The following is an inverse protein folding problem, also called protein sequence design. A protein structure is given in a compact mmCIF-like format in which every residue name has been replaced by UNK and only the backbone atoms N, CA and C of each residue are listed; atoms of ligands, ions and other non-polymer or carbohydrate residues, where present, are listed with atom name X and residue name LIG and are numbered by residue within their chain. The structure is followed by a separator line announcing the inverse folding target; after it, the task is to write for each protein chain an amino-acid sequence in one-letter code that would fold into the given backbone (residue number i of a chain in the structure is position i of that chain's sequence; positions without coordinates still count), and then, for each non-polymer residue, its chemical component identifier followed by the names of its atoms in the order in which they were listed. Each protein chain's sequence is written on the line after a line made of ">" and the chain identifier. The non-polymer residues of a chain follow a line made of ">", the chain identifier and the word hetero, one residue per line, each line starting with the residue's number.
data_IF_190992275078
#
_entry.id   IF_190992275078
#
_cell.length_a   1.000
_cell.length_b   1.000
_cell.length_c   1.000
_cell.angle_alpha   90.00
_cell.angle_beta   90.00
_cell.angle_gamma   90.00
#
_symmetry.space_group_name_H-M   'P 1'
#
loop_
_entity.id
_entity.type
_entity.pdbx_description
1 polymer ?
#
# COMPACT_ATOMS: atom_id res chain seq x y z
N UNK A 1 -31.09 1.86 14.44
CA UNK A 1 -31.54 1.31 12.51
C UNK A 1 -30.31 1.54 11.90
N UNK A 2 -29.89 0.09 11.52
CA UNK A 2 -28.82 0.00 10.95
C UNK A 2 -28.96 0.71 9.55
N UNK A 3 -28.24 1.51 9.27
CA UNK A 3 -27.95 1.60 8.12
C UNK A 3 -27.50 0.93 7.44
N UNK A 4 -27.63 0.50 5.93
CA UNK A 4 -27.79 -0.47 4.97
C UNK A 4 -26.53 -0.55 4.77
N UNK A 5 -25.53 -1.97 5.35
CA UNK A 5 -24.22 -2.35 5.10
C UNK A 5 -23.87 -2.20 3.32
N UNK A 6 -24.52 -2.55 3.10
CA UNK A 6 -24.62 -2.49 1.24
C UNK A 6 -24.26 -1.64 0.60
N UNK A 7 -23.27 -1.48 -0.30
CA UNK A 7 -22.51 -0.30 -0.97
C UNK A 7 -23.46 0.40 -1.96
N UNK A 8 -23.51 1.67 -1.86
CA UNK A 8 -23.83 2.45 -2.97
C UNK A 8 -23.52 2.06 -4.09
N UNK A 9 -24.25 2.86 -5.52
CA UNK A 9 -24.00 1.92 -7.05
C UNK A 9 -22.40 2.90 -7.43
N UNK A 10 -22.28 3.88 -6.72
CA UNK A 10 -21.12 4.85 -6.82
C UNK A 10 -19.82 3.81 -5.91
N UNK A 11 -20.15 3.68 -4.75
CA UNK A 11 -19.54 2.61 -4.14
C UNK A 11 -19.19 1.37 -4.60
N UNK A 12 -20.18 0.68 -5.10
CA UNK A 12 -19.71 -0.86 -5.98
C UNK A 12 -18.54 -0.13 -7.25
N UNK A 13 -18.96 0.76 -7.99
CA UNK A 13 -17.95 1.21 -8.96
C UNK A 13 -16.68 1.41 -8.62
N UNK A 14 -16.59 2.22 -7.40
CA UNK A 14 -15.44 1.84 -6.57
C UNK A 14 -14.73 1.09 -6.44
N UNK A 15 -15.15 0.05 -5.88
CA UNK A 15 -14.73 -1.79 -5.48
C UNK A 15 -14.28 -2.11 -6.28
N UNK A 16 -15.06 -1.74 -7.22
CA UNK A 16 -14.43 -2.88 -8.34
C UNK A 16 -13.35 -1.99 -9.28
N UNK A 17 -13.43 -0.70 -9.54
CA UNK A 17 -11.87 -0.04 -9.78
C UNK A 17 -10.68 -0.44 -9.24
N UNK A 18 -10.77 -0.22 -8.07
CA UNK A 18 -9.49 -1.01 -7.16
C UNK A 18 -9.31 -2.17 -7.19
N UNK A 19 -10.45 -3.49 -7.44
CA UNK A 19 -10.05 -4.74 -8.02
C UNK A 19 -9.70 -4.51 -9.30
N UNK A 20 -9.78 -4.23 -10.26
CA UNK A 20 -9.21 -4.25 -11.46
C UNK A 20 -7.71 -3.11 -11.21
N UNK A 21 -7.72 -2.15 -10.54
CA UNK A 21 -6.08 -1.78 -10.98
C UNK A 21 -5.05 -2.89 -10.01
N UNK A 22 -5.99 -3.71 -9.18
CA UNK A 22 -4.92 -4.06 -8.29
C UNK A 22 -4.29 -5.58 -9.41
N UNK A 23 -5.25 -5.93 -9.58
CA UNK A 23 -5.09 -7.06 -10.48
C UNK A 23 -4.23 -6.59 -12.31
N UNK A 24 -4.27 -5.63 -12.41
CA UNK A 24 -3.65 -4.78 -13.55
C UNK A 24 -2.26 -4.62 -12.94
N UNK A 25 -1.76 -4.63 -11.82
CA UNK A 25 -0.10 -4.35 -11.52
C UNK A 25 0.08 -5.78 -11.27
N UNK A 26 -0.52 -6.84 -11.19
CA UNK A 26 0.02 -8.29 -10.88
C UNK A 26 -0.28 -8.82 -8.95
N UNK A 27 -1.12 -7.82 -8.44
CA UNK A 27 -1.38 -7.57 -6.60
C UNK A 27 -2.69 -8.55 -7.13
N UNK A 28 -3.26 -9.09 -5.85
CA UNK A 28 -4.65 -9.94 -5.85
C UNK A 28 -5.58 -9.35 -5.90
N UNK A 29 -6.74 -9.47 -6.75
CA UNK A 29 -7.53 -8.65 -7.21
C UNK A 29 -8.66 -8.05 -5.80
N UNK A 30 -8.20 -9.43 -4.54
CA UNK A 30 -9.73 -9.35 -4.14
C UNK A 30 -8.96 -8.83 -2.69
N UNK A 31 -7.71 -8.09 -2.61
CA UNK A 31 -6.77 -7.26 -1.90
C UNK A 31 -7.15 -5.64 -2.25
N UNK A 32 -7.72 -5.59 -3.66
CA UNK A 32 -7.87 -4.54 -4.08
C UNK A 32 -9.12 -4.34 -3.99
N UNK A 33 -10.39 -5.28 -3.91
CA UNK A 33 -11.83 -5.11 -3.52
C UNK A 33 -12.02 -4.79 -2.03
N UNK A 34 -11.40 -5.57 -1.35
CA UNK A 34 -11.52 -5.08 0.17
C UNK A 34 -10.75 -3.88 0.53
N UNK A 35 -9.77 -3.45 -0.34
CA UNK A 35 -9.38 -1.71 0.06
C UNK A 35 -10.39 -0.91 -0.38
N UNK A 36 -10.78 -0.63 -1.68
CA UNK A 36 -11.85 -0.49 -2.12
C UNK A 36 -13.37 -0.34 -0.97
N UNK A 37 -13.77 -1.53 -0.71
CA UNK A 37 -14.97 -1.55 0.66
C UNK A 37 -14.19 -0.72 1.92
N UNK A 38 -13.17 -0.68 2.22
CA UNK A 38 -13.20 -0.03 3.40
C UNK A 38 -12.84 1.49 3.42
N UNK A 39 -12.52 1.82 2.43
CA UNK A 39 -12.27 3.29 1.69
C UNK A 39 -13.67 3.91 1.45
N UNK A 40 -14.71 3.00 1.57
CA UNK A 40 -16.29 3.35 1.39
C UNK A 40 -16.78 3.17 2.78
N UNK A 41 -16.59 2.99 3.88
CA UNK A 41 -17.07 2.85 4.93
C UNK A 41 -16.25 3.91 6.69
N UNK A 42 -17.01 4.63 6.71
CA UNK A 42 -16.71 5.37 8.41
C UNK A 42 -16.56 4.67 9.30
N UNK A 43 -17.43 3.07 9.15
CA UNK A 43 -17.24 2.71 10.74
C UNK A 43 -16.50 1.73 10.38
N UNK A 44 -16.16 0.56 11.32
CA UNK A 44 -15.59 -0.61 10.95
C UNK A 44 -16.29 -2.28 10.55
N UNK A 45 -15.29 -2.57 9.48
CA UNK A 45 -16.18 -3.28 9.06
C UNK A 45 -15.95 -4.59 9.74
N UNK A 46 -16.75 -5.75 9.95
CA UNK A 46 -15.80 -7.14 10.28
C UNK A 46 -15.84 -7.83 9.41
N UNK A 47 -15.14 -9.21 9.70
CA UNK A 47 -15.08 -10.12 8.46
C UNK A 47 -16.05 -11.04 8.06
N UNK A 48 -17.29 -10.93 8.62
CA UNK A 48 -18.14 -11.69 8.37
C UNK A 48 -19.02 -10.54 7.33
N UNK A 49 -18.71 -9.26 7.30
CA UNK A 49 -19.30 -8.58 6.66
C UNK A 49 -18.96 -8.29 5.42
N UNK A 50 -17.09 -8.39 5.11
CA UNK A 50 -16.76 -8.43 4.02
C UNK A 50 -16.76 -9.59 3.12
N UNK A 51 -17.44 -10.75 4.10
CA UNK A 51 -17.63 -11.90 3.49
C UNK A 51 -19.10 -11.89 2.41
N UNK A 52 -19.89 -11.16 3.11
CA UNK A 52 -21.26 -10.89 2.53
C UNK A 52 -21.37 -9.84 1.08
N UNK A 53 -20.60 -8.70 1.52
CA UNK A 53 -20.67 -7.96 0.55
C UNK A 53 -20.07 -7.88 -0.65
N UNK A 54 -18.46 -8.49 -0.28
CA UNK A 54 -18.35 -9.05 -1.56
C UNK A 54 -18.15 -10.60 -2.20
N UNK A 55 -19.38 -10.96 -1.50
CA UNK A 55 -19.50 -12.60 -2.08
C UNK A 55 -18.55 -13.31 -2.28
N UNK A 56 -17.85 -13.52 -1.20
CA UNK A 56 -16.52 -14.14 -0.85
C UNK A 56 -16.21 -15.41 0.09
N UNK A 57 -15.67 -16.40 0.35
CA UNK A 57 -15.62 -17.39 1.56
C UNK A 57 -14.63 -16.52 2.72
N UNK A 58 -15.02 -17.06 3.82
CA UNK A 58 -14.28 -16.38 4.88
C UNK A 58 -12.44 -16.84 5.10
N UNK A 59 -12.21 -17.75 4.35
CA UNK A 59 -10.67 -17.88 4.23
C UNK A 59 -10.04 -17.03 3.33
N UNK A 60 -10.59 -16.71 2.05
CA UNK A 60 -9.43 -16.20 1.37
C UNK A 60 -9.32 -14.71 1.67
N UNK A 61 -10.61 -14.19 2.42
CA UNK A 61 -11.40 -13.07 2.90
C UNK A 61 -10.08 -12.49 4.14
N UNK A 62 -9.43 -13.62 5.19
CA UNK A 62 -9.35 -13.40 6.32
C UNK A 62 -8.08 -13.18 6.22
N UNK A 63 -7.11 -14.21 5.08
CA UNK A 63 -5.70 -13.86 4.70
C UNK A 63 -5.17 -12.62 3.61
N UNK A 64 -6.18 -12.18 2.89
CA UNK A 64 -6.31 -10.96 2.22
C UNK A 64 -6.20 -9.66 3.53
N UNK A 65 -7.33 -9.61 4.15
CA UNK A 65 -6.83 -8.50 4.91
C UNK A 65 -5.96 -8.75 6.04
N UNK A 66 -5.93 -9.99 6.74
CA UNK A 66 -4.51 -9.60 7.61
C UNK A 66 -2.94 -9.17 6.78
N UNK A 67 -2.85 -9.80 5.59
CA UNK A 67 -1.71 -9.10 4.55
C UNK A 67 -1.67 -7.92 4.44
N UNK A 68 -2.69 -7.24 4.32
CA UNK A 68 -3.20 -5.62 4.05
C UNK A 68 -2.67 -4.93 5.52
N UNK A 69 -2.84 -5.92 6.40
CA UNK A 69 -2.80 -5.10 7.61
C UNK A 69 -1.66 -5.37 7.98
N UNK A 70 -0.77 -6.38 7.59
CA UNK A 70 0.78 -6.16 7.89
C UNK A 70 1.36 -5.11 6.77
N UNK A 71 1.12 -4.72 5.66
CA UNK A 71 1.47 -3.60 4.95
C UNK A 71 0.65 -2.40 5.39
N UNK A 72 0.10 -1.90 6.46
CA UNK A 72 -0.20 -0.80 7.38
C UNK A 72 -1.47 -0.63 5.86
N UNK A 73 -1.81 -0.63 5.11
CA UNK A 73 -3.33 -0.22 4.17
C UNK A 73 -4.62 -0.57 5.05
N UNK A 74 -4.42 -1.47 5.82
CA UNK A 74 -5.94 -1.48 6.71
C UNK A 74 -5.23 -1.48 7.95
N UNK A 75 -6.07 -1.27 9.11
CA UNK A 75 -5.89 -1.62 10.45
C UNK A 75 -7.01 -2.45 11.48
N UNK A 76 -6.60 -3.71 11.83
CA UNK A 76 -7.33 -4.02 12.90
C UNK A 76 -7.75 -3.32 14.24
N UNK A 77 -9.38 -3.33 14.29
CA UNK A 77 -9.83 -2.64 15.41
C UNK A 77 -10.53 -2.95 16.34
N UNK A 78 -10.87 -2.23 17.57
CA UNK A 78 -12.20 -2.19 18.19
C UNK A 78 -13.28 -2.54 17.56
N UNK A 79 -14.54 -3.27 17.45
CA UNK A 79 -15.84 -2.88 17.04
C UNK A 79 -17.04 -3.04 18.67
N UNK A 80 -17.87 -3.42 17.65
CA UNK A 80 -19.12 -3.65 18.53
C UNK A 80 -19.84 -4.68 19.45
N UNK A 81 -19.03 -5.93 18.68
CA UNK A 81 -19.01 -6.93 18.72
C UNK A 81 -17.92 -7.82 19.22
N UNK A 82 -17.19 -7.92 20.46
CA UNK A 82 -15.93 -9.06 20.98
C UNK A 82 -15.81 -9.96 20.51
N UNK A 83 -16.69 -10.80 19.69
CA UNK A 83 -16.56 -12.24 19.13
C UNK A 83 -16.44 -12.07 17.88
N UNK A 84 -15.93 -10.64 16.84
CA UNK A 84 -15.88 -10.62 15.69
C UNK A 84 -14.32 -9.83 15.48
N UNK A 85 -14.27 -9.85 14.38
CA UNK A 85 -12.60 -8.83 13.90
C UNK A 85 -13.00 -8.13 13.46
N UNK A 86 -13.19 -6.61 13.35
CA UNK A 86 -13.25 -5.24 12.74
C UNK A 86 -11.92 -4.99 12.11
N UNK A 87 -12.21 -4.35 10.94
CA UNK A 87 -10.75 -3.75 10.74
C UNK A 87 -11.46 -2.11 9.68
N UNK A 88 -10.93 -1.34 9.31
CA UNK A 88 -11.11 0.03 8.78
C UNK A 88 -9.43 0.18 7.84
N UNK A 89 -9.40 0.83 7.01
CA UNK A 89 -9.01 1.48 6.43
C UNK A 89 -7.73 2.51 7.08
N UNK A 90 -5.84 2.55 6.80
CA UNK A 90 -5.75 3.27 7.55
C UNK A 90 -5.93 4.34 6.78
N UNK A 91 -5.83 5.40 8.34
CA UNK A 91 -5.75 7.06 7.65
C UNK A 91 -4.56 7.22 7.25
N UNK A 92 -3.85 7.04 6.91
CA UNK A 92 -2.47 7.26 5.63
C UNK A 92 -2.24 6.17 4.84
N UNK A 93 -3.22 5.24 4.21
CA UNK A 93 -3.54 4.04 3.14
C UNK A 93 -2.64 4.46 2.05
N UNK A 94 -2.58 5.62 1.56
CA UNK A 94 -2.35 6.21 0.21
C UNK A 94 -0.62 6.72 0.42
N UNK A 95 0.11 7.22 1.65
CA UNK A 95 1.34 7.52 1.94
C UNK A 95 1.76 5.99 2.60
N UNK A 96 1.57 5.53 2.77
CA UNK A 96 1.90 3.72 3.46
C UNK A 96 2.24 3.16 1.53
N UNK A 97 1.20 3.09 0.91
CA UNK A 97 1.78 2.37 -0.38
C UNK A 97 2.93 3.52 -1.10
N UNK A 98 2.55 4.44 -0.83
CA UNK A 98 4.07 5.60 -1.28
C UNK A 98 5.50 4.83 -0.74
N UNK A 99 5.32 4.37 0.76
CA UNK A 99 6.27 4.28 1.12
C UNK A 99 6.70 2.85 0.90
N UNK A 100 5.93 1.62 0.73
CA UNK A 100 5.77 0.23 0.19
C UNK A 100 6.83 0.75 -1.44
N UNK A 101 6.27 1.53 -1.94
CA UNK A 101 6.82 1.18 -3.67
C UNK A 101 8.21 2.26 -3.21
N UNK A 102 8.71 2.44 -2.72
CA UNK A 102 10.15 3.69 -1.88
C UNK A 102 11.01 2.53 -1.62
N UNK A 103 10.34 1.37 -1.12
CA UNK A 103 11.49 0.49 -0.32
C UNK A 103 11.96 -0.61 -1.66
N UNK A 104 10.63 -0.48 -2.46
CA UNK A 104 11.80 -1.34 -3.99
C UNK A 104 12.35 -0.48 -4.54
N UNK A 105 12.17 1.04 -4.74
CA UNK A 105 13.23 2.16 -5.41
C UNK A 105 14.55 1.82 -4.66
N UNK A 106 14.55 1.55 -3.03
CA UNK A 106 15.56 1.75 -2.48
C UNK A 106 17.04 0.47 -2.71
N UNK A 107 15.72 -1.11 -2.50
CA UNK A 107 16.40 -2.58 -3.23
C UNK A 107 17.08 -2.12 -4.17
N UNK A 108 16.34 -1.47 -5.19
CA UNK A 108 17.18 -1.43 -6.77
C UNK A 108 18.06 -1.09 -6.77
N UNK A 109 18.40 0.65 -5.71
CA UNK A 109 19.69 1.21 -5.86
C UNK A 109 20.50 0.74 -5.29
N UNK A 110 20.63 -0.13 -4.26
CA UNK A 110 20.70 -0.96 -3.30
C UNK A 110 21.47 -2.29 -4.04
N UNK A 111 21.15 -2.78 -4.76
CA UNK A 111 21.67 -3.90 -5.83
C UNK A 111 22.65 -3.19 -6.59
N UNK A 112 22.11 -2.09 -7.38
CA UNK A 112 23.25 -1.79 -8.30
C UNK A 112 24.55 -1.06 -8.13
N UNK A 113 24.62 -0.70 -6.68
CA UNK A 113 25.68 -0.25 -6.10
C UNK A 113 26.62 -1.32 -5.33
N UNK A 114 26.05 -2.60 -4.96
CA UNK A 114 26.60 -3.54 -4.58
C UNK A 114 27.26 -4.20 -5.51
N UNK A 115 26.84 -4.67 -6.87
CA UNK A 115 27.06 -5.43 -8.57
C UNK A 115 28.24 -4.40 -8.71
N UNK A 116 28.05 -2.57 -8.89
CA UNK A 116 28.95 -2.13 -9.41
C UNK A 116 30.28 -2.31 -8.57
N UNK A 117 30.35 -2.19 -7.15
CA UNK A 117 31.40 -2.52 -5.79
C UNK A 117 32.18 -3.96 -6.46
N UNK A 118 31.71 -4.86 -7.07
CA UNK A 118 32.53 -6.39 -7.35
C UNK A 118 32.53 -6.62 -8.70
N UNK A 119 31.99 -5.64 -10.11
CA UNK A 119 32.64 -6.23 -11.18
C UNK A 119 34.04 -5.50 -11.82
N UNK A 120 34.82 -6.99 -12.01
CA UNK A 120 36.18 -6.89 -12.69
C UNK A 120 35.88 -6.35 -14.31
N UNK A 121 36.62 -5.77 -14.81
CA UNK A 121 35.98 -4.73 -15.77
C UNK A 121 36.95 -5.51 -16.96
N UNK A 122 37.28 -6.72 -17.07
CA UNK A 122 37.62 -8.01 -18.35
C UNK A 122 36.80 -8.05 -18.76
N UNK A 123 36.31 -7.67 -20.35
CA UNK A 123 35.67 -8.14 -21.24
C UNK A 123 34.67 -7.16 -21.75
N UNK A 124 34.27 -7.28 -23.12
CA UNK A 124 32.96 -5.86 -23.47
C UNK A 124 31.50 -6.55 -23.28
N UNK A 125 31.24 -7.50 -22.25
CA UNK A 125 30.23 -7.67 -21.26
C UNK A 125 30.27 -7.45 -20.65
N UNK A 126 31.41 -7.08 -19.53
CA UNK A 126 31.29 -6.93 -18.24
C UNK A 126 31.17 -5.91 -18.11
N UNK A 127 31.77 -5.25 -19.41
CA UNK A 127 31.94 -3.46 -19.56
C UNK A 127 30.06 -2.63 -19.88
N UNK A 128 29.10 -3.95 -20.64
CA UNK A 128 27.93 -3.74 -20.91
C UNK A 128 26.75 -3.66 -19.52
N UNK A 129 27.48 -4.21 -18.67
CA UNK A 129 27.14 -4.99 -17.21
C UNK A 129 26.93 -3.43 -16.57
N UNK A 130 28.28 -3.17 -16.31
CA UNK A 130 28.62 -2.31 -15.73
C UNK A 130 27.55 -1.12 -15.75
N UNK A 131 27.53 -0.62 -17.30
CA UNK A 131 27.23 0.57 -17.57
C UNK A 131 25.63 0.36 -17.77
N UNK A 132 24.70 -0.85 -17.68
CA UNK A 132 23.35 -1.20 -17.43
C UNK A 132 23.39 -0.75 -15.90
N UNK A 133 24.11 -1.00 -15.17
CA UNK A 133 24.05 -0.88 -13.42
C UNK A 133 24.70 0.91 -13.01
N UNK A 134 25.61 1.25 -13.76
CA UNK A 134 25.47 2.98 -13.34
C UNK A 134 24.41 3.50 -13.86
N UNK A 135 23.66 2.88 -14.96
CA UNK A 135 22.07 3.85 -15.60
C UNK A 135 21.42 3.15 -14.37
N UNK A 136 21.56 2.60 -13.52
CA UNK A 136 19.97 1.52 -12.72
C UNK A 136 20.33 2.56 -11.42
N UNK A 137 21.81 2.70 -11.22
CA UNK A 137 22.16 3.37 -9.58
C UNK A 137 21.94 5.11 -10.14
N UNK A 138 22.00 5.45 -11.10
CA UNK A 138 21.73 6.98 -11.11
C UNK A 138 20.00 7.37 -11.08
N UNK A 139 19.54 6.58 -12.00
CA UNK A 139 18.21 6.47 -11.91
C UNK A 139 17.25 6.08 -11.17
N UNK A 140 17.69 5.39 -10.11
CA UNK A 140 16.82 5.00 -8.55
C UNK A 140 17.19 6.01 -7.61
N UNK A 141 18.75 6.44 -7.62
CA UNK A 141 19.14 7.55 -6.69
C UNK A 141 18.28 8.89 -7.21
N UNK A 142 18.18 9.23 -8.23
CA UNK A 142 16.96 10.29 -8.49
C UNK A 142 15.79 10.21 -8.49
N UNK A 143 14.99 8.86 -8.38
CA UNK A 143 13.96 8.57 -7.90
C UNK A 143 13.96 8.51 -6.35
N UNK A 144 14.74 8.20 -5.89
CA UNK A 144 14.61 7.97 -4.25
C UNK A 144 14.70 9.48 -3.50
N UNK A 145 15.79 10.54 -4.20
CA UNK A 145 15.52 11.70 -3.73
C UNK A 145 14.17 12.28 -3.89
N UNK A 146 13.39 12.20 -4.90
CA UNK A 146 12.22 12.38 -5.02
C UNK A 146 10.91 11.94 -4.37
N UNK A 147 11.11 10.76 -3.54
CA UNK A 147 10.79 10.06 -3.17
C UNK A 147 10.52 10.90 -1.54
N UNK A 148 11.95 10.89 -1.52
CA UNK A 148 12.51 11.70 0.39
C UNK A 148 11.78 13.27 0.08
N UNK A 149 11.87 13.61 -0.62
CA UNK A 149 11.25 15.40 -0.81
C UNK A 149 9.96 15.35 -0.89
N UNK A 150 8.85 14.59 -1.80
CA UNK A 150 7.44 13.88 -1.64
C UNK A 150 7.31 13.83 0.06
N UNK A 151 7.77 12.99 0.91
CA UNK A 151 7.56 12.56 1.42
C UNK A 151 8.09 13.93 3.21
N UNK A 152 8.57 14.17 3.11
CA UNK A 152 8.40 15.52 3.89
C UNK A 152 7.27 16.82 3.39
N UNK A 153 7.20 16.67 2.44
CA UNK A 153 6.31 17.90 1.64
C UNK A 153 4.32 17.09 1.91
N UNK A 154 4.78 16.14 2.15
CA UNK A 154 3.15 15.94 1.58
C UNK A 154 2.71 15.85 3.22
N UNK A 155 3.47 15.92 4.63
CA UNK A 155 2.78 16.45 5.51
C UNK A 155 2.31 17.59 5.87
N UNK A 156 2.73 18.90 5.38
CA UNK A 156 2.54 20.05 5.14
C UNK A 156 1.35 20.77 4.12
N UNK A 157 1.27 19.69 3.40
CA UNK A 157 0.12 19.54 2.17
C UNK A 157 -1.09 19.28 2.87
N UNK A 158 -0.77 18.32 3.44
CA UNK A 158 -1.89 17.20 4.27
C UNK A 158 -2.90 18.20 5.65
N UNK A 159 -1.61 18.97 5.91
CA UNK A 159 -2.26 20.14 7.15
C UNK A 159 -2.70 21.36 6.59
N UNK A 160 -2.43 21.65 5.42
CA UNK A 160 -3.09 23.32 4.72
C UNK A 160 -4.03 22.69 3.78
N UNK A 161 -4.39 21.12 3.06
CA UNK A 161 -6.09 20.80 2.46
C UNK A 161 -7.17 19.86 3.31
N UNK A 162 -6.23 19.18 4.03
CA UNK A 162 -7.49 18.32 5.60
C UNK A 162 -7.62 19.07 6.40
N UNK A 163 -6.90 19.73 7.30
CA UNK A 163 -7.51 20.31 8.76
C UNK A 163 -6.72 19.57 9.60
N UNK A 164 -6.32 18.35 9.18
CA UNK A 164 -5.74 17.52 9.91
C UNK A 164 -4.47 17.36 10.72
N UNK A 165 -4.78 17.86 12.20
CA UNK A 165 -3.39 17.69 12.82
C UNK A 165 -2.08 16.50 12.05
N UNK A 166 -0.95 17.47 12.71
CA UNK A 166 0.31 15.96 11.95
C UNK A 166 0.42 14.83 13.13
N UNK A 167 -0.93 13.98 13.06
CA UNK A 167 -0.47 12.67 13.69
C UNK A 167 0.59 11.78 12.99
N UNK A 168 2.27 12.43 13.19
CA UNK A 168 3.27 11.85 13.37
C UNK A 168 2.80 10.84 14.41
N UNK A 169 2.19 9.68 14.66
CA UNK A 169 1.78 8.55 15.60
C UNK A 169 2.96 7.78 14.57
N UNK A 170 4.24 7.54 15.08
CA UNK A 170 5.35 6.72 15.12
C UNK A 170 4.79 5.39 14.45
N UNK A 171 5.35 5.55 13.10
CA UNK A 171 5.95 4.84 12.36
C UNK A 171 7.29 3.79 13.15
N UNK A 172 6.23 3.42 14.44
CA UNK A 172 7.53 2.76 15.07
C UNK A 172 7.74 0.97 14.03
N UNK A 173 8.81 0.74 13.40
CA UNK A 173 9.01 -0.63 12.89
C UNK A 173 8.64 -1.52 14.17
N UNK A 174 7.62 -2.23 13.64
CA UNK A 174 8.00 -3.63 14.32
C UNK A 174 9.23 -4.44 14.14
#
# INVERSE_FOLDING_TARGET
>A
MSESKAPSPVEKELIEKFGNIYESYGLRRLQGLIVGLLLTKSEPVSLDDMVEILDRSKGPISISVRRLDDMDYVRKVEGPNNRRNYYESHPNIFFNNFKFNMQTVRENRSIAERFLNRIDTEGDETEKTKRSLEHMEAFYDLMESFFEDFAERWWEVKQEQLGEESNQEAVTPR
#
